data_IF_565061865217
#
_entry.id   IF_565061865217
#
_cell.length_a   1.000
_cell.length_b   1.000
_cell.length_c   1.000
_cell.angle_alpha   90.00
_cell.angle_beta   90.00
_cell.angle_gamma   90.00
#
_symmetry.space_group_name_H-M   'P 1'
#
loop_
_entity.id
_entity.type
_entity.pdbx_description
1 polymer ?
#
# COMPACT_ATOMS: atom_id res chain seq x y z
N UNK A 1 -5.04 21.20 6.35
CA UNK A 1 -5.27 20.17 7.11
C UNK A 1 -6.77 19.60 6.03
N UNK A 2 -6.77 18.36 5.40
CA UNK A 2 -7.48 17.63 4.61
C UNK A 2 -8.95 17.61 5.14
N UNK A 3 -8.86 17.34 6.59
CA UNK A 3 -9.90 16.75 7.05
C UNK A 3 -10.56 17.39 8.40
N UNK A 4 -10.16 19.16 7.85
CA UNK A 4 -10.86 19.86 9.25
C UNK A 4 -10.36 19.50 10.96
N UNK A 5 -9.19 18.50 10.79
CA UNK A 5 -9.17 18.13 12.34
C UNK A 5 -9.80 16.46 13.04
N UNK A 6 -10.27 15.98 12.11
CA UNK A 6 -11.49 14.88 12.05
C UNK A 6 -10.60 13.77 12.08
N UNK A 7 -9.08 13.67 11.72
CA UNK A 7 -8.49 12.40 11.02
C UNK A 7 -8.86 11.90 9.85
N UNK A 8 -8.77 10.74 9.92
CA UNK A 8 -8.85 9.54 8.69
C UNK A 8 -9.59 8.67 9.33
N UNK A 9 -10.32 7.91 8.89
CA UNK A 9 -11.45 6.88 9.36
C UNK A 9 -10.52 5.52 8.99
N UNK A 10 -9.85 5.53 7.83
CA UNK A 10 -8.89 4.46 7.26
C UNK A 10 -7.29 4.90 6.76
N UNK A 11 -6.34 4.42 7.44
CA UNK A 11 -5.27 4.74 7.24
C UNK A 11 -4.61 3.32 6.34
N UNK A 12 -3.90 3.20 5.37
CA UNK A 12 -3.38 1.73 4.84
C UNK A 12 -2.34 2.11 4.82
N UNK A 13 -1.27 1.59 5.40
CA UNK A 13 0.18 1.49 5.37
C UNK A 13 0.73 0.63 5.07
N UNK A 14 1.33 0.93 3.62
CA UNK A 14 1.98 0.10 2.54
C UNK A 14 3.49 0.16 3.22
N UNK A 15 4.16 1.31 4.11
CA UNK A 15 5.34 0.96 4.52
C UNK A 15 5.72 0.33 5.63
N UNK A 16 4.90 1.15 6.93
CA UNK A 16 4.97 0.20 8.03
C UNK A 16 6.03 0.65 8.73
N UNK A 17 6.76 0.43 9.95
CA UNK A 17 8.09 0.28 10.45
C UNK A 17 8.46 1.96 10.97
N UNK A 18 8.80 2.32 10.31
CA UNK A 18 9.46 4.04 9.94
C UNK A 18 8.33 4.70 9.46
N UNK A 19 7.18 4.84 9.39
CA UNK A 19 5.80 5.38 8.98
C UNK A 19 4.96 4.83 9.47
N UNK A 20 4.60 3.87 10.80
CA UNK A 20 4.06 3.00 11.90
C UNK A 20 3.04 4.80 13.10
N UNK A 21 4.17 5.08 13.54
CA UNK A 21 3.45 5.96 14.44
C UNK A 21 3.01 7.20 13.31
N UNK A 22 3.27 7.86 12.66
CA UNK A 22 2.88 8.87 11.66
C UNK A 22 1.34 8.56 11.59
N UNK A 23 1.43 7.03 10.85
CA UNK A 23 0.35 6.30 10.23
C UNK A 23 -1.21 6.35 11.42
N UNK A 24 -0.43 5.63 12.95
CA UNK A 24 -1.23 5.71 13.87
C UNK A 24 -2.09 7.25 14.18
N UNK A 25 -0.97 7.97 14.03
CA UNK A 25 -1.40 9.12 14.81
C UNK A 25 -2.12 10.28 13.78
N UNK A 26 -2.30 9.79 12.68
CA UNK A 26 -3.47 10.44 11.96
C UNK A 26 -4.96 9.55 12.29
N UNK A 27 -5.25 8.65 12.59
CA UNK A 27 -6.31 8.30 12.97
C UNK A 27 -7.48 8.89 13.36
N UNK A 28 -8.63 9.21 12.51
CA UNK A 28 -9.91 9.51 13.54
C UNK A 28 -10.07 9.14 14.71
N UNK A 29 -10.91 9.47 15.91
CA UNK A 29 -11.68 8.46 16.75
C UNK A 29 -12.09 7.48 16.28
N UNK A 30 -12.32 6.11 16.82
CA UNK A 30 -12.55 4.46 15.83
C UNK A 30 -12.31 4.57 14.63
N UNK A 31 -11.19 5.40 14.39
CA UNK A 31 -10.68 4.81 12.94
C UNK A 31 -9.83 3.17 12.90
N UNK A 32 -9.22 3.01 11.65
CA UNK A 32 -8.23 1.67 11.66
C UNK A 32 -7.08 1.91 10.87
N UNK A 33 -6.13 1.50 11.62
CA UNK A 33 -5.15 1.33 10.75
C UNK A 33 -4.59 0.05 10.23
N UNK A 34 -4.69 -0.42 9.18
CA UNK A 34 -4.26 -1.69 8.24
C UNK A 34 -2.84 -1.54 7.85
N UNK A 35 -1.50 -2.62 8.50
CA UNK A 35 -0.40 -2.62 8.46
C UNK A 35 -0.41 -4.11 7.73
N UNK A 36 0.71 -3.69 5.79
CA UNK A 36 0.67 -4.65 5.21
C UNK A 36 2.24 -4.79 4.97
N UNK A 37 2.80 -4.18 5.79
CA UNK A 37 4.55 -4.19 5.37
C UNK A 37 5.05 -3.59 6.78
N UNK A 38 6.46 -3.71 7.00
CA UNK A 38 7.12 -3.15 8.08
C UNK A 38 8.38 -2.86 7.49
N UNK A 39 8.56 -1.72 6.41
CA UNK A 39 10.26 -1.38 6.18
C UNK A 39 10.72 -0.66 7.05
N UNK A 40 12.39 -1.53 6.96
CA UNK A 40 13.55 -0.86 7.56
C UNK A 40 13.05 -1.48 9.18
N UNK A 41 12.29 -1.09 10.15
CA UNK A 41 12.29 -1.26 11.21
C UNK A 41 11.08 -2.32 11.37
N UNK A 42 11.29 -3.56 12.14
CA UNK A 42 9.88 -4.67 12.42
C UNK A 42 9.16 -4.00 13.81
N UNK A 43 10.31 -3.91 14.89
CA UNK A 43 9.26 -3.33 15.95
C UNK A 43 9.21 -2.28 16.21
N UNK A 44 7.83 -2.05 16.47
CA UNK A 44 7.15 -0.18 16.90
C UNK A 44 6.95 -0.24 18.44
N UNK A 45 6.90 0.83 18.72
CA UNK A 45 6.10 0.96 19.76
C UNK A 45 5.13 2.09 20.33
N UNK A 46 4.07 2.30 20.98
CA UNK A 46 3.18 3.61 20.42
C UNK A 46 2.75 3.45 22.18
N UNK A 47 1.79 4.89 22.33
CA UNK A 47 0.93 5.25 23.56
C UNK A 47 0.26 4.55 23.26
N UNK A 48 0.00 3.67 24.17
CA UNK A 48 -1.32 2.93 24.49
C UNK A 48 -2.21 3.45 25.41
N UNK A 49 -2.42 4.43 26.10
CA UNK A 49 -3.45 5.13 26.72
C UNK A 49 -3.86 6.11 25.35
N UNK A 50 -2.85 6.59 24.54
CA UNK A 50 -3.76 7.62 23.48
C UNK A 50 -4.26 6.38 22.81
N UNK A 51 -3.70 5.28 22.00
CA UNK A 51 -4.68 4.69 21.79
C UNK A 51 -5.83 3.84 21.69
N UNK A 52 -6.03 3.64 23.16
CA UNK A 52 -6.85 2.65 23.50
C UNK A 52 -7.98 4.09 24.10
N UNK A 53 -7.94 5.29 24.53
CA UNK A 53 -8.67 6.83 24.38
C UNK A 53 -9.19 6.82 23.06
N UNK A 54 -8.38 6.76 21.61
CA UNK A 54 -9.17 6.68 20.68
C UNK A 54 -9.99 5.86 19.92
N UNK A 55 -9.98 4.49 21.02
CA UNK A 55 -10.79 3.63 20.45
C UNK A 55 -10.10 3.31 19.28
N UNK A 56 -9.24 3.23 18.47
CA UNK A 56 -8.34 2.65 17.40
C UNK A 56 -8.21 1.22 17.24
N UNK A 57 -8.31 0.63 15.71
CA UNK A 57 -8.19 -0.65 15.76
C UNK A 57 -7.00 -0.80 14.06
N UNK A 58 -6.07 -1.87 14.99
CA UNK A 58 -4.82 -2.18 14.17
C UNK A 58 -5.14 -3.66 13.43
N UNK A 59 -4.99 -3.57 12.04
CA UNK A 59 -5.71 -4.49 11.89
C UNK A 59 -4.01 -5.20 10.43
N UNK A 60 -3.94 -6.44 10.60
CA UNK A 60 -2.67 -6.87 9.15
C UNK A 60 -3.69 -7.35 8.51
N UNK A 61 -2.95 -6.78 7.11
CA UNK A 61 -3.53 -7.96 5.91
C UNK A 61 -1.66 -8.22 5.08
N UNK A 62 -1.89 -9.52 4.75
CA UNK A 62 -0.68 -10.21 3.83
C UNK A 62 -1.31 -10.85 2.88
N UNK A 63 -0.92 -10.40 1.73
CA UNK A 63 -1.71 -11.01 0.36
C UNK A 63 -0.76 -12.35 -0.12
N UNK A 64 0.43 -12.17 0.65
CA UNK A 64 0.97 -13.42 0.36
C UNK A 64 0.76 -14.74 0.50
N UNK A 65 -0.22 -14.61 1.72
CA UNK A 65 -1.13 -15.68 2.55
C UNK A 65 -1.96 -16.61 1.84
N UNK A 66 -2.64 -15.66 0.99
CA UNK A 66 -3.43 -15.98 -0.15
C UNK A 66 -3.32 -17.12 -1.33
N UNK A 67 -3.88 -17.99 -1.06
CA UNK A 67 -3.68 -19.44 -2.30
C UNK A 67 -4.37 -18.64 -3.59
N UNK A 68 -3.39 -19.63 -4.78
CA UNK A 68 -3.78 -19.35 -6.02
C UNK A 68 -5.16 -18.73 -6.69
N UNK A 69 -5.76 -19.88 -5.52
CA UNK A 69 -7.64 -19.75 -5.69
C UNK A 69 -8.07 -18.52 -5.44
N UNK A 70 -7.55 -17.90 -4.44
CA UNK A 70 -8.30 -16.75 -3.68
C UNK A 70 -7.57 -15.36 -4.36
N UNK A 71 -6.94 -15.54 -4.94
CA UNK A 71 -5.67 -14.16 -5.61
C UNK A 71 -6.92 -14.01 -7.17
N UNK A 72 -6.95 -15.44 -7.34
CA UNK A 72 -7.36 -15.36 -8.94
C UNK A 72 -9.32 -14.64 -8.61
N UNK A 73 -9.98 -14.82 -7.69
CA UNK A 73 -10.96 -14.55 -7.43
C UNK A 73 -11.08 -12.64 -6.81
N UNK A 74 -9.75 -12.47 -6.60
CA UNK A 74 -9.78 -10.70 -6.21
C UNK A 74 -9.70 -10.44 -7.78
N UNK A 75 -8.79 -10.97 -8.78
CA UNK A 75 -8.57 -10.52 -9.61
C UNK A 75 -9.66 -10.14 -10.50
N UNK A 76 -10.33 -11.24 -10.83
CA UNK A 76 -11.56 -11.88 -11.56
C UNK A 76 -12.85 -10.70 -10.72
N UNK A 77 -12.61 -9.69 -9.76
CA UNK A 77 -13.16 -8.78 -8.81
C UNK A 77 -12.95 -7.80 -9.31
N UNK A 78 -12.02 -7.24 -9.95
CA UNK A 78 -10.72 -5.94 -10.40
C UNK A 78 -11.67 -5.88 -11.85
N UNK A 79 -11.07 -6.85 -11.88
CA UNK A 79 -10.61 -6.72 -14.09
C UNK A 79 -11.62 -5.96 -14.50
N UNK A 80 -13.32 -6.30 -14.58
CA UNK A 80 -14.26 -5.39 -14.71
C UNK A 80 -14.61 -3.74 -14.30
N UNK A 81 -13.30 -3.90 -12.95
CA UNK A 81 -13.43 -2.38 -12.80
C UNK A 81 -12.68 -1.47 -13.95
N UNK A 82 -10.89 -2.32 -14.05
CA UNK A 82 -10.36 -1.57 -15.18
C UNK A 82 -11.51 -1.22 -16.38
N UNK A 83 -11.56 -2.47 -17.04
CA UNK A 83 -12.75 -2.51 -17.99
C UNK A 83 -13.44 -0.98 -18.36
N UNK A 84 -14.06 -1.00 -16.77
CA UNK A 84 -15.30 0.01 -17.17
C UNK A 84 -14.86 1.70 -16.86
N UNK A 85 -13.56 1.93 -16.49
CA UNK A 85 -12.71 2.94 -16.32
C UNK A 85 -13.26 3.64 -14.79
N UNK A 86 -13.39 2.80 -13.61
CA UNK A 86 -13.58 2.48 -12.31
C UNK A 86 -11.74 2.95 -11.38
N UNK A 87 -11.19 1.34 -12.02
CA UNK A 87 -9.83 2.17 -11.96
C UNK A 87 -8.87 2.32 -12.99
N UNK A 88 -7.81 3.24 -12.88
CA UNK A 88 -7.21 3.41 -13.81
C UNK A 88 -5.90 2.34 -14.19
N UNK A 89 -5.05 1.77 -14.84
CA UNK A 89 -4.27 1.16 -14.64
C UNK A 89 -2.65 2.33 -14.85
N UNK A 90 -2.21 1.60 -13.90
CA UNK A 90 -0.86 2.44 -13.34
C UNK A 90 -0.15 3.05 -14.82
N UNK A 91 0.21 4.27 -14.91
CA UNK A 91 1.29 4.92 -15.86
C UNK A 91 2.24 4.23 -16.64
N UNK A 92 2.13 3.36 -17.66
CA UNK A 92 4.12 2.81 -17.67
C UNK A 92 4.81 3.98 -18.38
N UNK A 93 6.33 3.94 -17.89
CA UNK A 93 7.13 5.14 -18.33
C UNK A 93 7.75 4.61 -19.43
N UNK A 94 7.69 3.30 -19.37
CA UNK A 94 8.77 2.79 -20.09
C UNK A 94 8.37 1.50 -20.63
N UNK A 95 8.16 0.63 -21.54
CA UNK A 95 8.14 -0.78 -21.71
C UNK A 95 9.28 -0.96 -22.28
N UNK A 96 9.92 -2.49 -21.82
CA UNK A 96 11.80 -2.77 -22.60
C UNK A 96 11.50 -4.02 -22.47
N UNK A 97 12.55 -4.80 -24.25
CA UNK A 97 11.97 -6.14 -23.96
C UNK A 97 13.14 -6.75 -22.81
N UNK A 98 12.79 -8.19 -22.62
CA UNK A 98 13.50 -9.09 -21.56
C UNK A 98 15.15 -8.62 -21.79
N UNK A 99 15.77 -8.96 -23.31
CA UNK A 99 17.15 -8.32 -23.64
C UNK A 99 17.49 -7.48 -22.63
N UNK A 100 16.56 -5.83 -22.61
CA UNK A 100 17.45 -4.88 -21.63
C UNK A 100 16.93 -4.98 -20.34
N UNK A 101 16.51 -5.93 -19.77
CA UNK A 101 15.91 -6.08 -18.20
C UNK A 101 17.28 -4.85 -17.15
N UNK A 102 18.38 -5.33 -17.67
CA UNK A 102 19.27 -4.41 -16.42
C UNK A 102 18.84 -2.77 -16.79
N UNK A 103 18.76 -2.43 -17.76
CA UNK A 103 18.54 -1.28 -17.94
C UNK A 103 17.24 -1.00 -17.50
N UNK A 104 16.22 -1.83 -17.31
CA UNK A 104 14.68 -1.61 -16.28
C UNK A 104 14.97 -1.33 -14.88
N UNK A 105 15.98 -2.09 -14.49
CA UNK A 105 16.03 -2.17 -12.91
C UNK A 105 16.75 -0.60 -12.86
N UNK A 106 17.57 -0.58 -13.58
CA UNK A 106 18.58 1.10 -13.09
C UNK A 106 18.06 2.22 -13.29
N UNK A 107 16.55 2.48 -14.56
CA UNK A 107 15.38 3.55 -14.70
C UNK A 107 14.93 3.33 -13.41
N UNK A 108 14.42 1.94 -12.66
CA UNK A 108 13.82 1.99 -11.18
C UNK A 108 15.00 2.66 -10.46
N UNK A 109 16.05 2.19 -9.98
CA UNK A 109 17.09 2.36 -9.11
C UNK A 109 17.53 3.94 -9.20
N UNK A 110 17.30 4.83 -10.58
CA UNK A 110 17.34 6.15 -10.57
C UNK A 110 16.02 6.88 -10.39
N UNK A 111 14.94 6.65 -9.71
CA UNK A 111 13.95 7.06 -9.53
C UNK A 111 13.08 7.19 -10.33
N UNK A 112 12.66 6.06 -11.71
CA UNK A 112 11.28 6.48 -12.47
C UNK A 112 10.06 6.63 -11.76
N UNK A 113 9.46 7.80 -11.85
CA UNK A 113 8.52 8.22 -11.19
C UNK A 113 7.21 7.74 -12.01
N UNK A 114 6.78 6.40 -12.92
CA UNK A 114 5.94 5.74 -13.55
C UNK A 114 6.94 4.20 -13.16
N UNK A 115 5.87 3.52 -13.87
CA UNK A 115 6.33 2.09 -13.77
C UNK A 115 6.65 1.45 -15.29
N UNK A 116 8.10 1.29 -15.12
CA UNK A 116 8.82 0.42 -15.74
C UNK A 116 8.51 -0.91 -16.25
N UNK A 117 8.51 -1.70 -17.55
CA UNK A 117 7.62 -2.79 -17.82
C UNK A 117 8.56 -3.83 -18.21
N UNK A 118 9.05 -4.91 -18.04
CA UNK A 118 9.38 -5.69 -19.26
C UNK A 118 8.96 -6.79 -19.75
N UNK A 119 8.63 -6.61 -21.31
CA UNK A 119 8.54 -7.34 -21.86
C UNK A 119 8.93 -8.50 -22.29
N UNK A 120 8.63 -10.00 -22.31
CA UNK A 120 9.14 -11.02 -22.81
C UNK A 120 9.70 -10.89 -24.42
#
# INVERSE_FOLDING_TARGET
>A
MHTGGHGADVVFDAVGGVMFETALGCLAHKGRLIEIAATVRRRVAFDLLDFYHNEGRLLGADSRKLGLVASSAILDRLAPLFDNGLLEAPLVHRALPLTRGIEAYEAVAAGAQRRVVIEP
#
